data_IF_051802781941
#
_entry.id   IF_051802781941
#
_cell.length_a   1.000
_cell.length_b   1.000
_cell.length_c   1.000
_cell.angle_alpha   90.00
_cell.angle_beta   90.00
_cell.angle_gamma   90.00
#
_symmetry.space_group_name_H-M   'P 1'
#
loop_
_entity.id
_entity.type
_entity.pdbx_description
1 polymer ?
#
# COMPACT_ATOMS: atom_id res chain seq x y z
N UNK A 1 -18.53 -17.46 -16.74
CA UNK A 1 -17.64 -17.14 -15.82
C UNK A 1 -17.48 -15.64 -15.22
N UNK A 2 -17.74 -15.51 -13.89
CA UNK A 2 -17.74 -14.07 -13.04
C UNK A 2 -16.62 -13.45 -13.28
N UNK A 3 -16.84 -12.18 -13.68
CA UNK A 3 -15.78 -11.41 -13.39
C UNK A 3 -14.46 -11.84 -12.72
N UNK A 4 -13.76 -11.58 -12.24
CA UNK A 4 -12.73 -11.31 -11.30
C UNK A 4 -13.17 -10.32 -10.37
N UNK A 5 -12.66 -9.92 -9.26
CA UNK A 5 -12.69 -9.08 -8.44
C UNK A 5 -11.80 -7.85 -9.33
N UNK A 6 -10.49 -8.43 -9.87
CA UNK A 6 -9.86 -6.84 -10.35
C UNK A 6 -10.76 -6.48 -11.54
N UNK A 7 -11.09 -7.40 -12.53
CA UNK A 7 -11.47 -6.80 -13.47
C UNK A 7 -12.85 -6.26 -13.27
N UNK A 8 -13.49 -6.24 -12.27
CA UNK A 8 -15.09 -5.63 -11.63
C UNK A 8 -14.40 -4.39 -11.65
N UNK A 9 -13.13 -4.12 -10.78
CA UNK A 9 -12.59 -3.03 -9.82
C UNK A 9 -11.94 -1.91 -11.10
N UNK A 10 -10.90 -2.63 -11.97
CA UNK A 10 -10.61 -2.06 -12.95
C UNK A 10 -11.85 -1.41 -13.94
N UNK A 11 -12.91 -1.78 -14.31
CA UNK A 11 -13.93 -1.28 -15.23
C UNK A 11 -14.86 -0.30 -14.48
N UNK A 12 -14.72 -0.24 -13.04
CA UNK A 12 -15.58 1.08 -12.29
C UNK A 12 -14.56 2.29 -12.42
N UNK A 13 -13.26 2.03 -11.78
CA UNK A 13 -12.18 2.58 -12.15
C UNK A 13 -12.08 3.84 -13.72
N UNK A 14 -12.97 2.69 -14.74
CA UNK A 14 -12.68 3.33 -16.10
C UNK A 14 -14.08 4.66 -15.82
N UNK A 15 -15.18 5.25 -15.04
CA UNK A 15 -16.01 5.52 -14.67
C UNK A 15 -15.36 6.75 -13.63
N UNK A 16 -14.56 6.26 -12.79
CA UNK A 16 -14.36 6.99 -11.99
C UNK A 16 -12.89 7.14 -11.32
N UNK A 17 -11.81 7.33 -12.08
CA UNK A 17 -10.67 7.32 -12.47
C UNK A 17 -9.50 7.79 -11.65
N UNK A 18 -10.29 8.65 -10.13
CA UNK A 18 -9.81 9.22 -9.15
C UNK A 18 -10.37 8.31 -7.91
N UNK A 19 -10.77 7.74 -7.80
CA UNK A 19 -11.65 6.62 -6.99
C UNK A 19 -10.75 6.50 -6.22
N UNK A 20 -9.83 6.91 -4.72
CA UNK A 20 -8.83 6.03 -3.85
C UNK A 20 -9.00 4.20 -3.31
N UNK A 21 -10.44 4.37 -3.22
CA UNK A 21 -10.99 3.07 -2.24
C UNK A 21 -10.65 2.06 -3.72
N UNK A 22 -11.55 2.50 -5.52
CA UNK A 22 -11.00 1.55 -6.25
C UNK A 22 -9.44 1.36 -6.44
N UNK A 23 -8.68 2.15 -5.98
CA UNK A 23 -7.48 2.13 -6.38
C UNK A 23 -6.53 1.11 -5.20
N UNK A 24 -7.09 1.61 -3.48
CA UNK A 24 -6.72 0.53 -2.75
C UNK A 24 -7.23 -0.94 -3.12
N UNK A 25 -8.32 -1.12 -3.11
CA UNK A 25 -8.73 -2.37 -3.28
C UNK A 25 -8.46 -3.38 -4.45
N UNK A 26 -7.82 -2.65 -5.45
CA UNK A 26 -6.99 -2.78 -7.21
C UNK A 26 -5.46 -3.24 -6.71
N UNK A 27 -5.13 -2.31 -5.51
CA UNK A 27 -3.61 -2.79 -5.00
C UNK A 27 -3.67 -4.32 -4.41
N UNK A 28 -4.99 -4.26 -3.59
CA UNK A 28 -4.81 -5.21 -2.55
C UNK A 28 -5.00 -6.94 -3.11
N UNK A 29 -5.76 -6.52 -4.63
CA UNK A 29 -6.02 -7.74 -5.69
C UNK A 29 -4.91 -8.13 -6.12
N UNK A 30 -3.99 -7.29 -6.65
CA UNK A 30 -2.80 -7.45 -7.07
C UNK A 30 -1.64 -8.21 -6.22
N UNK A 31 -1.92 -7.41 -4.94
CA UNK A 31 -0.46 -8.36 -3.92
C UNK A 31 -1.45 -9.61 -3.26
N UNK A 32 -2.47 -10.02 -3.65
CA UNK A 32 -3.19 -11.19 -3.39
C UNK A 32 -2.55 -12.35 -4.74
N UNK A 33 -2.42 -11.76 -5.74
CA UNK A 33 -1.59 -12.38 -6.59
C UNK A 33 -0.51 -12.39 -7.08
N UNK A 34 -0.13 -12.36 -5.87
CA UNK A 34 1.65 -12.03 -6.07
C UNK A 34 2.44 -11.29 -7.42
N UNK A 35 1.62 -10.39 -7.84
CA UNK A 35 1.54 -9.11 -8.59
C UNK A 35 2.28 -8.04 -7.59
N UNK A 36 3.28 -7.78 -7.14
CA UNK A 36 3.43 -6.75 -6.49
C UNK A 36 3.77 -5.50 -7.34
N UNK A 37 4.72 -5.67 -8.76
CA UNK A 37 4.92 -4.37 -8.91
C UNK A 37 3.31 -3.67 -9.45
N UNK A 38 2.30 -4.02 -10.00
CA UNK A 38 1.02 -3.65 -9.78
C UNK A 38 0.72 -3.35 -8.58
N UNK A 39 0.56 -4.03 -8.13
CA UNK A 39 0.48 -3.96 -6.60
C UNK A 39 0.78 -2.04 -5.98
N UNK A 40 2.07 -2.60 -5.64
CA UNK A 40 3.05 -0.89 -5.57
C UNK A 40 2.65 0.17 -6.27
N UNK A 41 2.27 0.26 -7.38
CA UNK A 41 2.13 1.25 -8.42
C UNK A 41 0.59 1.67 -8.14
N UNK A 42 -0.23 0.65 -7.89
CA UNK A 42 -1.72 1.08 -7.28
C UNK A 42 -1.60 2.13 -6.10
N UNK A 43 -1.02 0.90 -5.19
CA UNK A 43 -0.72 2.28 -3.72
C UNK A 43 -0.06 3.31 -3.86
N UNK A 44 0.76 3.76 -4.70
CA UNK A 44 1.93 5.07 -4.62
C UNK A 44 0.40 5.97 -5.50
N UNK A 45 -0.44 4.98 -6.41
CA UNK A 45 -1.74 6.36 -6.92
C UNK A 45 -2.35 6.48 -5.78
N UNK A 46 -2.78 5.51 -4.63
CA UNK A 46 -3.90 5.80 -3.71
C UNK A 46 -2.93 7.00 -2.75
N UNK A 47 -2.38 6.40 -2.08
CA UNK A 47 -1.26 7.34 -1.48
C UNK A 47 -1.29 8.67 -2.02
N UNK A 48 -1.23 8.97 -3.35
CA UNK A 48 -1.11 10.57 -4.05
C UNK A 48 -2.07 11.17 -3.73
N UNK A 49 -3.39 10.76 -3.73
CA UNK A 49 -4.66 11.29 -3.55
C UNK A 49 -5.34 11.31 -1.88
N UNK A 50 -4.73 10.65 -0.82
CA UNK A 50 -5.37 10.05 0.31
C UNK A 50 -4.21 10.57 1.55
N UNK A 51 -4.60 10.75 2.11
CA UNK A 51 -4.06 10.96 3.29
C UNK A 51 -4.58 9.80 4.58
N UNK A 52 -3.60 8.71 4.11
CA UNK A 52 -3.27 7.20 4.72
C UNK A 52 -3.25 7.57 6.22
N UNK A 53 -3.56 6.74 7.09
CA UNK A 53 -3.40 6.74 8.57
C UNK A 53 -1.90 5.62 8.91
N UNK A 54 -1.56 4.98 7.42
CA UNK A 54 -0.44 3.97 7.63
C UNK A 54 -0.12 3.30 7.50
N UNK A 55 -1.17 2.72 7.08
CA UNK A 55 -1.56 1.25 6.43
C UNK A 55 -1.11 1.06 4.91
N UNK A 56 -1.98 1.80 4.06
CA UNK A 56 -0.90 1.34 2.85
C UNK A 56 0.50 1.93 2.72
N UNK A 57 0.99 2.18 3.22
CA UNK A 57 2.22 2.40 3.51
C UNK A 57 3.11 1.56 3.86
N UNK A 58 2.61 0.76 4.72
CA UNK A 58 2.87 -0.57 5.68
C UNK A 58 3.02 -1.62 4.26
N UNK A 59 1.83 -1.57 3.62
CA UNK A 59 1.61 -2.83 2.71
C UNK A 59 2.37 -2.49 1.40
N UNK A 60 2.88 -1.05 1.38
CA UNK A 60 3.82 -0.64 0.13
C UNK A 60 5.37 -0.78 1.15
N UNK A 61 5.63 -0.83 2.20
CA UNK A 61 6.91 -1.28 2.23
C UNK A 61 6.67 -3.11 2.17
N UNK A 62 6.31 -3.67 2.93
CA UNK A 62 6.25 -4.96 2.53
C UNK A 62 6.08 -5.65 1.27
N UNK A 63 4.99 -4.90 0.57
CA UNK A 63 5.19 -5.18 -1.13
C UNK A 63 6.93 -4.76 -1.91
N UNK A 64 7.44 -3.63 -1.53
CA UNK A 64 8.77 -3.20 -2.23
C UNK A 64 9.83 -4.40 -1.43
N UNK A 65 9.61 -4.73 -0.26
CA UNK A 65 10.55 -5.80 0.29
C UNK A 65 10.95 -7.01 -0.08
N UNK A 66 8.82 -7.41 -0.48
CA UNK A 66 9.26 -8.66 -1.53
C UNK A 66 9.41 -8.56 -2.57
N UNK A 67 10.22 -7.71 -3.32
CA UNK A 67 10.28 -6.78 -4.57
C UNK A 67 12.06 -7.32 -4.58
N UNK A 68 12.47 -7.04 -3.27
CA UNK A 68 14.11 -7.08 -2.88
C UNK A 68 14.69 -5.17 -3.09
N UNK A 69 13.29 -4.30 -3.23
CA UNK A 69 13.67 -3.04 -3.21
C UNK A 69 13.72 -2.51 -1.62
N UNK A 70 14.80 -3.16 -0.96
CA UNK A 70 14.81 -2.57 0.52
C UNK A 70 14.94 -1.12 0.44
N UNK A 71 15.91 0.13 0.11
CA UNK A 71 15.78 1.10 0.25
C UNK A 71 14.66 1.73 0.50
N UNK A 72 13.75 1.76 -0.80
CA UNK A 72 12.73 1.92 -1.01
C UNK A 72 11.25 1.71 -0.15
N UNK A 73 11.25 0.59 0.17
CA UNK A 73 11.05 -0.31 1.42
C UNK A 73 11.01 0.63 2.98
N UNK A 74 11.88 0.98 3.38
CA UNK A 74 12.86 1.63 4.01
C UNK A 74 11.87 2.80 4.06
N UNK A 75 12.02 3.68 3.31
CA UNK A 75 11.20 5.29 3.21
C UNK A 75 9.76 5.23 3.13
N UNK A 76 9.09 3.72 2.55
CA UNK A 76 7.39 3.65 2.93
C UNK A 76 7.47 3.10 4.27
N UNK A 77 8.15 2.47 5.05
CA UNK A 77 7.86 2.30 6.50
C UNK A 77 7.89 3.42 7.21
N UNK A 78 9.17 4.26 7.24
CA UNK A 78 9.15 5.82 7.68
C UNK A 78 7.93 6.64 7.62
N UNK A 79 7.39 6.68 6.33
CA UNK A 79 6.25 7.56 5.97
C UNK A 79 5.12 7.04 6.61
N UNK A 80 5.07 5.47 6.67
CA UNK A 80 3.92 5.13 7.22
C UNK A 80 4.10 5.44 8.77
N UNK A 81 5.28 5.09 9.55
CA UNK A 81 5.74 6.02 10.94
C UNK A 81 5.01 6.99 11.30
N UNK A 82 5.28 8.38 10.61
CA UNK A 82 4.98 9.29 10.60
C UNK A 82 3.25 9.94 10.52
N UNK A 83 2.49 9.11 9.25
CA UNK A 83 1.72 8.98 9.11
C UNK A 83 0.95 8.42 10.66
N UNK A 84 1.37 7.12 10.91
CA UNK A 84 0.96 6.35 12.03
C UNK A 84 0.77 7.53 13.50
N UNK A 85 1.88 8.66 13.59
CA UNK A 85 1.58 9.17 14.47
C UNK A 85 0.84 10.70 14.33
N UNK A 86 0.84 10.59 13.18
CA UNK A 86 -0.06 11.98 12.59
C UNK A 86 -1.92 11.49 13.32
N UNK A 87 -2.54 10.01 13.27
CA UNK A 87 -3.47 9.83 13.19
C UNK A 87 -3.26 9.07 15.02
N UNK A 88 -2.25 9.08 15.51
CA UNK A 88 -2.43 8.60 16.80
C UNK A 88 -2.45 7.42 17.20
N UNK A 89 -2.09 6.26 16.39
CA UNK A 89 -1.86 5.25 15.60
C UNK A 89 -0.59 4.22 16.27
N UNK A 90 -0.56 4.14 17.78
CA UNK A 90 0.31 4.34 18.00
C UNK A 90 1.36 2.16 17.92
N UNK A 91 0.49 1.50 17.78
CA UNK A 91 0.74 0.20 17.36
C UNK A 91 1.06 0.31 16.23
N UNK A 92 0.80 0.51 14.83
CA UNK A 92 1.49 1.08 14.03
C UNK A 92 2.76 1.41 13.82
N UNK A 93 2.90 2.28 14.65
CA UNK A 93 4.24 2.79 14.93
C UNK A 93 5.12 1.59 15.33
N UNK A 94 4.69 1.29 16.13
CA UNK A 94 5.54 0.34 16.89
C UNK A 94 6.13 -1.09 16.08
N UNK A 95 5.12 -1.36 15.86
CA UNK A 95 5.03 -2.28 14.07
C UNK A 95 6.12 -2.28 13.05
N UNK A 96 5.89 -0.79 12.55
CA UNK A 96 7.02 -0.29 11.65
C UNK A 96 8.59 -0.20 11.76
N UNK A 97 8.56 0.39 13.33
CA UNK A 97 9.67 0.77 13.95
C UNK A 97 10.26 -0.64 14.09
N UNK A 98 9.78 -1.73 14.84
CA UNK A 98 10.28 -3.22 14.82
C UNK A 98 10.76 -3.80 13.11
N UNK A 99 9.88 -3.75 12.31
CA UNK A 99 10.59 -4.12 11.00
C UNK A 99 11.77 -2.98 10.38
N UNK A 100 11.82 -1.81 11.14
CA UNK A 100 13.34 -1.04 10.86
C UNK A 100 14.02 -1.66 11.52
N UNK A 101 14.14 -2.21 12.43
CA UNK A 101 15.31 -2.67 13.43
C UNK A 101 15.82 -3.61 13.07
N UNK A 102 14.69 -4.53 12.17
CA UNK A 102 15.40 -6.29 11.85
C UNK A 102 16.21 -5.69 11.21
N UNK A 103 16.42 -4.63 10.03
CA UNK A 103 16.79 -4.37 8.68
C UNK A 103 18.78 -3.81 9.18
N UNK A 104 18.88 -3.53 10.26
CA UNK A 104 20.35 -2.31 11.06
C UNK A 104 21.40 -4.35 11.14
#
# INVERSE_FOLDING_TARGET
MSPSRLETFTRMLESRPDDPRLRFGIAMEYLTQDRLEEGVNELRRYLALTEDEGNAWGRLGAALRSLGRDDEAREAYEKGIDAARRHAHPTMVDEFQEILDDWD
#
